data_IF_293284450963
#
_entry.id   IF_293284450963
#
_cell.length_a   1.000
_cell.length_b   1.000
_cell.length_c   1.000
_cell.angle_alpha   90.00
_cell.angle_beta   90.00
_cell.angle_gamma   90.00
#
_symmetry.space_group_name_H-M   'P 1'
#
loop_
_entity.id
_entity.type
_entity.pdbx_description
1 polymer ?
#
# COMPACT_ATOMS: atom_id res chain seq x y z
N UNK A 1 -6.19 -40.13 -21.44
CA UNK A 1 -7.38 -39.27 -21.79
C UNK A 1 -7.01 -38.29 -20.65
N UNK A 2 -6.99 -36.84 -21.20
CA UNK A 2 -6.48 -35.67 -20.00
C UNK A 2 -7.65 -35.73 -19.48
N UNK A 3 -8.14 -35.35 -18.25
CA UNK A 3 -8.93 -35.61 -17.44
C UNK A 3 -9.76 -33.86 -17.61
N UNK A 4 -10.67 -33.39 -17.77
CA UNK A 4 -10.78 -32.09 -18.23
C UNK A 4 -11.61 -31.53 -17.07
N UNK A 5 -11.14 -30.43 -15.77
CA UNK A 5 -11.56 -30.46 -14.30
C UNK A 5 -12.42 -29.69 -13.94
N UNK A 6 -12.73 -28.83 -15.59
CA UNK A 6 -13.82 -27.45 -15.30
C UNK A 6 -13.64 -26.36 -14.23
N UNK A 7 -12.55 -26.19 -14.19
CA UNK A 7 -11.93 -25.19 -13.21
C UNK A 7 -12.65 -23.84 -13.25
N UNK A 8 -12.97 -23.15 -14.88
CA UNK A 8 -13.20 -22.29 -14.99
C UNK A 8 -15.06 -21.75 -14.77
N UNK A 9 -15.41 -23.20 -15.09
CA UNK A 9 -17.23 -23.38 -14.68
C UNK A 9 -17.38 -23.32 -13.27
N UNK A 10 -16.19 -24.26 -12.44
CA UNK A 10 -16.65 -23.92 -10.87
C UNK A 10 -16.58 -23.02 -10.49
N UNK A 11 -15.74 -22.05 -10.74
CA UNK A 11 -15.36 -20.50 -10.41
C UNK A 11 -16.77 -19.42 -10.45
N UNK A 12 -17.62 -20.44 -11.53
CA UNK A 12 -19.06 -19.88 -11.70
C UNK A 12 -19.93 -20.39 -10.69
N UNK A 13 -20.04 -21.58 -10.98
CA UNK A 13 -21.27 -22.33 -10.21
C UNK A 13 -20.73 -22.34 -9.27
N UNK A 14 -19.83 -22.42 -8.89
CA UNK A 14 -19.10 -22.60 -6.88
C UNK A 14 -19.18 -24.08 -6.94
N UNK A 15 -19.68 -25.13 -8.01
CA UNK A 15 -19.41 -26.27 -7.45
C UNK A 15 -18.64 -27.26 -9.42
N UNK A 16 -18.23 -28.04 -9.49
CA UNK A 16 -18.07 -29.02 -10.43
C UNK A 16 -18.82 -29.63 -11.06
N UNK A 17 -19.54 -29.00 -12.16
CA UNK A 17 -20.09 -29.89 -13.31
C UNK A 17 -19.93 -31.32 -12.86
N UNK A 18 -19.19 -32.27 -12.92
CA UNK A 18 -19.46 -33.36 -12.60
C UNK A 18 -19.39 -34.06 -11.38
N UNK A 19 -18.94 -33.14 -10.24
CA UNK A 19 -19.70 -33.56 -8.77
C UNK A 19 -21.36 -33.34 -8.93
N UNK A 20 -21.68 -32.35 -9.61
CA UNK A 20 -23.20 -32.24 -9.91
C UNK A 20 -23.74 -33.73 -10.65
N UNK A 21 -23.60 -33.54 -11.55
CA UNK A 21 -23.58 -35.08 -12.08
C UNK A 21 -23.38 -36.75 -11.74
N UNK A 22 -22.37 -36.69 -10.87
CA UNK A 22 -22.69 -37.89 -10.04
C UNK A 22 -23.50 -37.66 -8.69
N UNK A 23 -24.30 -36.85 -8.40
CA UNK A 23 -25.52 -36.28 -7.42
C UNK A 23 -26.24 -36.55 -8.04
N UNK A 24 -26.95 -36.19 -9.27
CA UNK A 24 -28.18 -36.20 -9.81
C UNK A 24 -27.99 -38.30 -10.54
N UNK A 25 -26.92 -38.59 -10.99
CA UNK A 25 -27.00 -40.17 -11.23
C UNK A 25 -27.18 -40.83 -9.64
N UNK A 26 -26.76 -40.66 -8.55
CA UNK A 26 -27.04 -41.42 -7.61
C UNK A 26 -28.90 -41.09 -7.29
N UNK A 27 -28.95 -39.72 -7.07
CA UNK A 27 -30.58 -39.67 -6.89
C UNK A 27 -31.63 -40.69 -8.08
N UNK A 28 -31.18 -40.79 -9.28
CA UNK A 28 -31.89 -41.31 -9.69
C UNK A 28 -31.79 -42.74 -10.05
N UNK A 29 -30.95 -43.05 -9.44
CA UNK A 29 -30.65 -44.69 -9.46
C UNK A 29 -31.23 -45.16 -8.41
N UNK A 30 -31.05 -44.30 -7.34
CA UNK A 30 -31.89 -44.78 -5.74
C UNK A 30 -33.49 -44.68 -5.56
N UNK A 31 -33.98 -43.44 -6.69
CA UNK A 31 -35.36 -43.64 -7.10
C UNK A 31 -36.06 -44.85 -8.00
N UNK A 32 -34.98 -45.28 -8.93
CA UNK A 32 -35.09 -46.39 -9.85
C UNK A 32 -35.37 -47.46 -8.94
N UNK A 33 -34.73 -47.61 -7.84
CA UNK A 33 -34.57 -49.11 -6.94
C UNK A 33 -36.01 -49.45 -6.15
N UNK A 34 -35.99 -47.94 -5.47
CA UNK A 34 -37.38 -47.33 -4.75
C UNK A 34 -38.10 -47.53 -4.99
N UNK A 35 -38.67 -47.42 -6.42
CA UNK A 35 -39.39 -48.21 -7.02
C UNK A 35 -39.74 -49.12 -7.97
N UNK A 36 -38.63 -50.16 -7.97
CA UNK A 36 -38.69 -51.32 -8.10
C UNK A 36 -39.02 -51.94 -7.00
N UNK A 37 -38.69 -51.67 -5.58
CA UNK A 37 -39.34 -52.44 -4.53
C UNK A 37 -40.74 -51.91 -3.74
N UNK A 38 -41.13 -51.33 -4.55
CA UNK A 38 -42.42 -50.44 -4.34
C UNK A 38 -43.38 -51.68 -5.72
N UNK A 39 -42.66 -51.76 -6.51
CA UNK A 39 -43.50 -52.60 -7.54
C UNK A 39 -43.53 -54.01 -7.14
N UNK A 40 -42.40 -54.62 -6.74
CA UNK A 40 -42.73 -56.06 -6.34
C UNK A 40 -43.43 -56.01 -4.78
N UNK A 41 -43.22 -55.01 -4.27
CA UNK A 41 -44.42 -55.18 -3.26
C UNK A 41 -45.88 -54.67 -3.46
N UNK A 42 -46.11 -54.22 -4.18
CA UNK A 42 -47.37 -54.03 -4.97
C UNK A 42 -48.13 -55.66 -5.20
N UNK A 43 -46.78 -56.29 -6.05
CA UNK A 43 -47.41 -57.44 -6.93
C UNK A 43 -47.65 -58.89 -5.77
N UNK A 44 -46.90 -58.73 -4.89
CA UNK A 44 -47.09 -59.70 -3.60
C UNK A 44 -48.24 -59.87 -3.25
N UNK A 45 -48.21 -58.29 -2.76
CA UNK A 45 -50.03 -57.87 -1.86
C UNK A 45 -50.67 -58.30 -2.66
N UNK A 46 -50.97 -58.54 -3.79
CA UNK A 46 -51.97 -58.70 -5.01
C UNK A 46 -52.12 -60.31 -5.01
N UNK A 47 -50.74 -60.89 -4.88
CA UNK A 47 -50.97 -62.66 -4.69
C UNK A 47 -51.51 -62.90 -4.18
N UNK A 48 -51.29 -62.41 -2.58
CA UNK A 48 -51.68 -63.15 -1.47
C UNK A 48 -53.49 -63.20 -1.52
N UNK A 49 -53.70 -62.18 -2.46
CA UNK A 49 -55.50 -62.18 -2.75
C UNK A 49 -55.65 -63.55 -3.45
N UNK A 50 -55.17 -64.71 -4.46
CA UNK A 50 -55.37 -65.17 -5.42
C UNK A 50 -54.97 -66.53 -4.35
N UNK A 51 -55.20 -67.46 -3.87
CA UNK A 51 -55.61 -68.63 -2.77
C UNK A 51 -55.00 -69.98 -4.17
N UNK A 52 -55.29 -69.68 -5.32
CA UNK A 52 -54.93 -70.91 -6.20
C UNK A 52 -53.88 -70.00 -7.19
N UNK A 53 -53.37 -69.52 -7.07
CA UNK A 53 -51.60 -69.33 -7.55
C UNK A 53 -50.86 -70.07 -6.98
N UNK A 54 -49.76 -70.53 -8.04
CA UNK A 54 -48.81 -71.49 -8.04
C UNK A 54 -46.99 -70.90 -7.62
N UNK A 55 -47.61 -69.38 -7.94
CA UNK A 55 -46.24 -68.52 -8.26
C UNK A 55 -45.64 -68.35 -6.98
N UNK A 56 -44.43 -68.79 -6.56
CA UNK A 56 -43.54 -68.37 -5.51
C UNK A 56 -42.88 -67.08 -5.43
N UNK A 57 -43.13 -66.34 -4.26
CA UNK A 57 -42.03 -64.79 -3.78
C UNK A 57 -41.08 -64.78 -4.54
N UNK A 58 -39.70 -66.37 -4.80
CA UNK A 58 -38.75 -66.07 -5.56
C UNK A 58 -38.73 -65.79 -6.44
N UNK A 59 -40.06 -66.56 -7.44
CA UNK A 59 -39.91 -66.48 -9.09
C UNK A 59 -40.19 -64.80 -9.31
N UNK A 60 -41.16 -64.00 -8.29
CA UNK A 60 -40.98 -62.90 -8.57
C UNK A 60 -40.08 -61.92 -8.19
N UNK A 61 -39.03 -62.03 -7.17
CA UNK A 61 -37.94 -61.45 -7.08
C UNK A 61 -36.66 -61.69 -7.95
N UNK A 62 -36.67 -62.75 -8.66
CA UNK A 62 -35.66 -63.07 -10.33
C UNK A 62 -36.34 -62.50 -10.58
N UNK A 63 -37.73 -62.61 -11.47
CA UNK A 63 -38.12 -61.42 -12.42
C UNK A 63 -37.73 -60.19 -12.41
N UNK A 64 -38.08 -59.61 -10.75
CA UNK A 64 -37.94 -58.02 -10.84
C UNK A 64 -36.28 -57.72 -10.46
N UNK A 65 -35.16 -58.51 -10.01
CA UNK A 65 -34.15 -58.61 -10.25
C UNK A 65 -33.80 -58.47 -12.25
N UNK A 66 -33.64 -59.48 -12.67
CA UNK A 66 -33.95 -59.47 -14.35
C UNK A 66 -34.11 -58.38 -14.89
N UNK A 67 -35.61 -57.80 -14.54
CA UNK A 67 -35.94 -56.14 -15.30
C UNK A 67 -35.19 -55.16 -14.17
N UNK A 68 -35.06 -55.32 -13.34
CA UNK A 68 -34.09 -53.97 -12.96
C UNK A 68 -32.33 -53.97 -13.75
N UNK A 69 -31.77 -55.31 -13.67
CA UNK A 69 -30.51 -55.44 -14.42
C UNK A 69 -30.80 -54.30 -15.84
N UNK A 70 -31.68 -54.93 -16.17
CA UNK A 70 -32.18 -54.56 -17.85
C UNK A 70 -32.46 -52.92 -17.93
N UNK A 71 -33.13 -52.53 -16.65
CA UNK A 71 -33.50 -51.23 -16.56
C UNK A 71 -32.15 -50.37 -16.18
N UNK A 72 -31.50 -50.89 -15.55
CA UNK A 72 -29.93 -50.12 -15.23
C UNK A 72 -29.00 -50.14 -16.25
N UNK A 73 -28.91 -51.33 -17.03
CA UNK A 73 -28.02 -50.98 -18.06
C UNK A 73 -28.52 -49.62 -19.54
N UNK A 74 -30.00 -49.88 -19.60
CA UNK A 74 -30.80 -49.16 -20.23
C UNK A 74 -30.37 -47.54 -19.76
N UNK A 75 -30.68 -47.34 -18.44
CA UNK A 75 -30.60 -46.00 -17.39
C UNK A 75 -29.19 -45.49 -17.73
N UNK A 76 -27.66 -46.19 -17.32
CA UNK A 76 -26.48 -45.63 -17.14
C UNK A 76 -26.50 -45.40 -19.11
N UNK A 77 -26.77 -46.07 -20.40
CA UNK A 77 -26.78 -45.50 -21.41
C UNK A 77 -27.35 -44.20 -21.78
N UNK A 78 -28.30 -44.18 -21.29
CA UNK A 78 -29.25 -42.91 -21.51
C UNK A 78 -28.81 -41.66 -20.65
N UNK A 79 -28.44 -42.31 -19.55
CA UNK A 79 -27.89 -40.92 -18.38
C UNK A 79 -26.55 -40.32 -18.84
N UNK A 80 -25.26 -41.36 -19.07
CA UNK A 80 -24.27 -40.63 -20.28
C UNK A 80 -23.97 -39.94 -21.30
N UNK A 81 -25.58 -39.99 -22.16
CA UNK A 81 -25.65 -39.12 -23.37
C UNK A 81 -26.48 -37.77 -22.61
N UNK A 82 -26.98 -38.09 -21.63
CA UNK A 82 -27.55 -36.82 -20.89
C UNK A 82 -26.62 -35.81 -20.31
N UNK A 83 -25.85 -36.73 -19.55
CA UNK A 83 -24.61 -35.70 -19.08
C UNK A 83 -24.01 -35.37 -19.86
N UNK A 84 -23.61 -35.77 -21.17
CA UNK A 84 -22.88 -35.27 -22.20
C UNK A 84 -23.24 -33.56 -22.70
N UNK A 85 -24.60 -33.91 -22.66
CA UNK A 85 -25.02 -32.98 -23.47
C UNK A 85 -25.20 -31.54 -22.57
N UNK A 86 -25.89 -32.21 -20.93
CA UNK A 86 -25.24 -31.00 -20.12
C UNK A 86 -24.22 -30.31 -19.61
N UNK A 87 -23.69 -31.04 -19.70
CA UNK A 87 -21.67 -30.56 -20.01
C UNK A 87 -21.51 -29.80 -20.55
N UNK A 88 -22.06 -30.06 -22.35
CA UNK A 88 -21.47 -29.24 -23.22
C UNK A 88 -22.32 -28.07 -23.16
N UNK A 89 -23.81 -28.06 -22.87
CA UNK A 89 -24.91 -26.98 -23.68
C UNK A 89 -25.44 -26.24 -21.99
N UNK A 90 -24.96 -27.18 -21.16
CA UNK A 90 -25.95 -26.58 -19.45
C UNK A 90 -24.50 -25.85 -18.65
N UNK A 91 -24.07 -26.53 -18.21
CA UNK A 91 -22.63 -26.65 -17.45
C UNK A 91 -21.63 -26.44 -18.01
N UNK A 92 -21.94 -25.60 -19.38
CA UNK A 92 -20.26 -25.37 -20.09
C UNK A 92 -20.00 -23.71 -20.09
N UNK A 93 -18.71 -23.02 -19.92
CA UNK A 93 -18.75 -22.07 -20.16
C UNK A 93 -18.03 -21.49 -21.60
N UNK A 94 -18.50 -21.27 -22.58
CA UNK A 94 -17.66 -20.87 -23.38
C UNK A 94 -16.37 -20.49 -23.55
N UNK A 95 -15.97 -20.96 -24.36
CA UNK A 95 -14.34 -20.23 -24.59
C UNK A 95 -14.52 -18.53 -25.17
N UNK A 96 -15.48 -18.27 -25.35
CA UNK A 96 -15.63 -16.43 -26.31
C UNK A 96 -16.42 -15.92 -24.82
N UNK A 97 -16.50 -16.44 -23.79
CA UNK A 97 -17.36 -15.54 -22.78
C UNK A 97 -16.42 -15.09 -21.79
N UNK A 98 -16.29 -14.30 -21.23
CA UNK A 98 -15.46 -14.06 -20.24
C UNK A 98 -16.15 -13.96 -18.70
N UNK A 99 -15.90 -14.02 -17.71
CA UNK A 99 -16.50 -14.00 -16.80
C UNK A 99 -16.74 -12.18 -16.12
N UNK A 100 -17.73 -12.26 -15.49
CA UNK A 100 -17.41 -10.96 -15.14
C UNK A 100 -16.60 -10.42 -13.79
N UNK A 101 -16.30 -11.35 -13.48
CA UNK A 101 -14.76 -11.52 -12.18
C UNK A 101 -13.71 -11.13 -13.11
N UNK A 102 -13.46 -11.41 -14.72
CA UNK A 102 -12.41 -11.78 -15.35
C UNK A 102 -12.46 -10.21 -16.21
N UNK A 103 -13.01 -9.44 -16.14
CA UNK A 103 -13.51 -8.58 -16.87
C UNK A 103 -12.57 -7.11 -16.54
N UNK A 104 -11.86 -7.18 -16.20
CA UNK A 104 -10.79 -6.39 -15.83
C UNK A 104 -9.53 -7.17 -16.39
N UNK A 105 -9.29 -8.12 -16.77
CA UNK A 105 -8.01 -8.28 -17.33
C UNK A 105 -8.59 -8.20 -18.79
N UNK A 106 -9.63 -8.37 -19.67
CA UNK A 106 -9.75 -7.86 -20.80
C UNK A 106 -9.57 -5.90 -21.25
N UNK A 107 -10.37 -5.77 -20.05
CA UNK A 107 -10.25 -4.16 -19.84
C UNK A 107 -8.70 -3.36 -19.77
N UNK A 108 -8.22 -4.25 -19.01
CA UNK A 108 -6.66 -3.46 -18.56
C UNK A 108 -5.57 -4.90 -18.63
N UNK A 109 -5.74 -5.36 -19.97
CA UNK A 109 -4.56 -6.54 -20.41
C UNK A 109 -2.90 -5.77 -19.95
N UNK A 110 -2.19 -6.40 -18.63
CA UNK A 110 -1.01 -6.27 -18.35
C UNK A 110 -0.25 -7.08 -18.69
N UNK A 111 0.58 -6.43 -19.26
CA UNK A 111 1.88 -7.61 -19.51
C UNK A 111 2.39 -8.03 -18.46
N UNK A 112 3.09 -9.35 -17.94
CA UNK A 112 4.02 -9.33 -16.95
C UNK A 112 5.07 -8.21 -16.95
N UNK A 113 6.32 -8.13 -18.32
CA UNK A 113 7.07 -7.15 -18.35
C UNK A 113 6.35 -5.89 -18.11
N UNK A 114 5.51 -5.82 -18.38
CA UNK A 114 4.83 -4.53 -17.68
C UNK A 114 4.35 -4.23 -16.39
N UNK A 115 4.50 -5.24 -15.76
CA UNK A 115 3.66 -5.32 -14.16
C UNK A 115 5.09 -5.00 -13.58
N UNK A 116 6.22 -5.72 -14.23
CA UNK A 116 7.58 -5.75 -13.53
C UNK A 116 8.15 -4.26 -13.32
N UNK A 117 8.19 -3.34 -14.74
CA UNK A 117 8.35 -2.16 -14.96
C UNK A 117 7.34 -1.40 -13.91
N UNK A 118 6.04 -1.63 -13.56
CA UNK A 118 5.47 -0.78 -12.82
C UNK A 118 5.74 -0.98 -11.25
N UNK A 119 5.70 -2.16 -10.62
CA UNK A 119 6.30 -2.96 -9.49
C UNK A 119 7.74 -2.23 -9.22
N UNK A 120 9.09 -1.65 -10.54
CA UNK A 120 10.14 -1.42 -10.03
C UNK A 120 9.90 0.59 -10.17
N UNK A 121 8.92 0.98 -10.59
CA UNK A 121 8.86 2.24 -10.80
C UNK A 121 8.00 3.11 -9.51
N UNK A 122 7.28 2.05 -9.30
CA UNK A 122 6.79 1.85 -7.44
C UNK A 122 7.84 2.20 -6.71
N UNK A 123 8.87 1.29 -6.93
CA UNK A 123 9.85 0.95 -5.52
C UNK A 123 10.83 2.29 -6.06
N UNK A 124 11.00 2.86 -6.99
CA UNK A 124 11.81 3.97 -7.25
C UNK A 124 11.22 5.27 -6.93
N UNK A 125 9.93 5.72 -6.81
CA UNK A 125 9.22 6.58 -6.44
C UNK A 125 8.87 6.61 -4.74
N UNK A 126 9.10 5.23 -4.22
CA UNK A 126 8.94 5.23 -2.92
C UNK A 126 10.50 5.86 -2.27
N UNK A 127 11.23 5.30 -2.92
CA UNK A 127 12.76 5.54 -2.54
C UNK A 127 13.08 7.58 -2.53
N UNK A 128 12.29 7.62 -3.75
CA UNK A 128 12.41 9.50 -3.96
C UNK A 128 11.70 9.79 -3.04
N UNK A 129 10.47 9.55 -2.73
CA UNK A 129 9.85 10.11 -1.52
C UNK A 129 10.22 10.31 -0.61
N UNK A 130 10.80 9.00 0.22
CA UNK A 130 11.85 9.35 1.88
C UNK A 130 12.68 9.86 1.76
N UNK A 131 13.82 9.82 0.45
CA UNK A 131 14.59 10.97 0.48
C UNK A 131 14.46 12.28 0.29
N UNK A 132 13.49 12.67 -0.04
CA UNK A 132 12.62 14.49 -0.34
C UNK A 132 12.12 14.51 1.14
N UNK A 133 11.40 13.31 1.88
CA UNK A 133 11.16 14.04 3.18
C UNK A 133 12.51 14.00 3.97
N UNK A 134 13.54 13.26 3.86
CA UNK A 134 14.43 13.70 4.39
C UNK A 134 15.07 15.01 4.01
N UNK A 135 15.29 15.29 3.17
CA UNK A 135 15.73 17.03 2.89
C UNK A 135 15.11 17.74 3.14
N UNK A 136 14.00 17.57 3.20
CA UNK A 136 12.82 19.13 3.83
C UNK A 136 13.05 19.09 5.22
N UNK A 137 13.25 17.90 6.10
CA UNK A 137 13.49 17.62 7.74
C UNK A 137 15.38 18.58 7.65
N UNK A 138 16.12 18.20 6.71
CA UNK A 138 17.19 18.50 6.63
C UNK A 138 17.44 20.10 6.82
N UNK A 139 16.57 20.43 5.35
CA UNK A 139 16.23 22.63 4.99
C UNK A 139 15.71 22.54 6.35
N UNK A 140 14.69 22.28 7.14
CA UNK A 140 13.79 23.06 8.18
C UNK A 140 14.95 22.84 9.36
N UNK A 141 15.73 21.97 9.57
CA UNK A 141 16.61 22.45 10.86
C UNK A 141 17.39 22.96 10.18
N UNK A 142 18.36 23.67 9.14
CA UNK A 142 19.50 24.12 8.61
C UNK A 142 18.36 25.82 8.92
N UNK A 143 17.13 25.97 8.68
CA UNK A 143 16.36 27.10 8.70
C UNK A 143 16.61 27.84 9.87
N UNK A 144 16.12 26.50 10.98
CA UNK A 144 16.18 26.87 12.54
C UNK A 144 17.68 27.24 13.23
N UNK A 145 18.72 26.92 12.59
CA UNK A 145 20.05 27.20 12.83
C UNK A 145 20.04 28.54 12.28
N UNK A 146 19.69 28.97 11.13
CA UNK A 146 19.75 30.14 10.56
C UNK A 146 19.27 31.26 11.92
N UNK A 147 17.88 30.75 12.17
CA UNK A 147 17.40 32.02 12.91
C UNK A 147 17.82 32.20 14.02
N UNK A 148 18.79 31.26 14.75
CA UNK A 148 19.53 31.36 16.08
C UNK A 148 20.93 31.93 16.07
N UNK A 149 21.57 31.87 14.64
CA UNK A 149 22.70 32.90 14.22
C UNK A 149 22.02 34.22 14.12
N UNK A 150 21.22 34.43 13.40
CA UNK A 150 20.89 35.89 12.95
C UNK A 150 20.37 36.51 14.00
N UNK A 151 19.83 35.89 15.09
CA UNK A 151 19.41 36.73 16.84
C UNK A 151 20.67 36.79 17.45
N UNK A 152 21.54 35.92 17.19
CA UNK A 152 22.90 36.07 18.24
C UNK A 152 23.66 37.57 17.09
N UNK A 153 23.97 37.57 15.95
CA UNK A 153 24.30 38.77 15.15
C UNK A 153 23.17 40.09 15.54
N UNK A 154 22.13 39.56 15.43
CA UNK A 154 21.20 40.69 16.04
C UNK A 154 21.57 41.30 17.46
N UNK A 155 21.93 40.62 18.26
CA UNK A 155 22.14 40.94 19.67
C UNK A 155 23.71 41.79 19.50
N UNK A 156 24.55 41.02 18.85
CA UNK A 156 25.77 41.54 18.61
C UNK A 156 25.52 43.03 18.07
N UNK A 157 24.78 43.57 16.96
CA UNK A 157 24.20 44.96 16.80
C UNK A 157 24.09 45.90 17.86
N UNK A 158 23.36 45.41 18.71
CA UNK A 158 22.28 46.03 19.36
C UNK A 158 23.13 46.71 20.68
N UNK A 159 24.02 45.62 20.97
CA UNK A 159 25.73 45.82 21.85
C UNK A 159 26.45 46.95 21.28
N UNK A 160 26.71 46.53 20.05
CA UNK A 160 27.29 48.22 19.17
C UNK A 160 26.66 49.60 19.22
N UNK A 161 25.30 49.38 19.24
CA UNK A 161 24.64 50.53 19.02
C UNK A 161 24.23 50.74 20.71
N UNK A 162 24.29 50.23 21.62
CA UNK A 162 24.23 50.28 22.41
C UNK A 162 25.21 51.00 23.25
N UNK A 163 26.56 50.47 23.29
CA UNK A 163 27.95 51.03 23.02
C UNK A 163 28.04 52.33 22.56
N UNK A 164 27.74 52.60 21.68
CA UNK A 164 27.76 54.17 20.72
C UNK A 164 26.86 55.22 21.65
N UNK A 165 25.27 54.59 22.02
CA UNK A 165 24.51 55.62 22.57
C UNK A 165 25.64 56.14 24.03
N UNK A 166 25.93 55.03 24.67
CA UNK A 166 26.56 55.86 26.07
C UNK A 166 27.84 56.66 26.09
N UNK A 167 28.31 56.49 24.57
CA UNK A 167 29.68 57.06 24.23
C UNK A 167 28.97 58.42 23.76
N UNK A 168 27.59 58.25 23.01
CA UNK A 168 27.05 59.70 23.16
C UNK A 168 26.74 60.47 24.41
N UNK A 169 26.51 59.38 25.00
CA UNK A 169 25.49 60.57 26.40
C UNK A 169 26.76 61.07 26.93
N UNK A 170 27.90 60.42 26.82
CA UNK A 170 28.97 60.71 27.83
C UNK A 170 30.10 62.00 27.04
N UNK A 171 29.30 62.14 25.83
CA UNK A 171 29.79 63.58 25.23
C UNK A 171 31.47 63.41 24.46
N UNK A 172 31.55 61.98 23.75
CA UNK A 172 32.68 61.65 23.32
C UNK A 172 31.72 60.71 22.15
N UNK A 173 31.06 61.28 21.54
CA UNK A 173 30.01 60.53 20.37
C UNK A 173 30.88 60.02 19.34
N UNK A 174 32.13 60.23 18.97
CA UNK A 174 32.87 59.91 17.82
C UNK A 174 34.26 60.03 19.00
N UNK A 175 34.90 58.74 18.47
CA UNK A 175 36.42 58.29 19.52
C UNK A 175 37.50 58.88 18.67
N UNK A 176 37.35 58.66 17.64
CA UNK A 176 38.58 59.03 16.41
C UNK A 176 38.69 60.59 16.14
N UNK A 177 37.57 61.46 16.39
CA UNK A 177 37.20 62.35 15.96
C UNK A 177 37.71 63.49 17.78
N UNK A 178 37.47 62.61 18.85
CA UNK A 178 38.06 63.14 19.74
C UNK A 178 39.31 62.56 20.33
N UNK A 179 39.63 61.49 19.55
CA UNK A 179 41.11 61.14 20.07
C UNK A 179 42.10 62.41 19.34
N UNK A 180 41.82 62.69 18.25
CA UNK A 180 42.26 63.27 17.25
C UNK A 180 42.30 64.92 17.88
N UNK A 181 41.49 65.31 18.29
CA UNK A 181 41.28 66.75 18.86
C UNK A 181 42.67 66.65 20.30
N UNK A 182 42.27 65.62 21.16
CA UNK A 182 43.25 65.53 22.18
C UNK A 182 44.29 65.48 21.79
N UNK A 183 44.56 64.95 20.60
CA UNK A 183 46.25 64.84 20.35
C UNK A 183 46.85 65.76 19.75
N UNK A 184 45.89 66.50 18.91
CA UNK A 184 46.22 67.93 18.72
C UNK A 184 46.47 69.15 20.09
N UNK A 185 45.63 69.04 20.61
CA UNK A 185 45.78 70.09 21.60
C UNK A 185 47.18 69.49 22.46
N UNK A 186 47.10 67.94 23.04
CA UNK A 186 48.47 67.59 23.67
C UNK A 186 50.27 68.25 23.01
N UNK A 187 49.30 67.85 21.62
CA UNK A 187 50.86 68.73 20.80
C UNK A 187 50.86 69.80 21.18
N UNK A 188 50.05 70.85 21.05
CA UNK A 188 50.18 72.58 21.30
C UNK A 188 50.49 72.54 22.91
N UNK A 189 49.42 71.83 23.52
CA UNK A 189 50.17 72.53 25.06
C UNK A 189 51.47 71.80 25.20
N UNK A 190 51.98 70.71 24.92
CA UNK A 190 53.22 70.50 24.72
C UNK A 190 54.58 71.67 24.65
N UNK A 191 54.30 71.78 23.05
CA UNK A 191 54.79 72.91 22.38
C UNK A 191 54.62 74.55 23.33
N UNK A 192 53.55 74.78 23.93
CA UNK A 192 53.67 76.07 24.94
C UNK A 192 54.26 76.06 25.73
N UNK A 193 54.55 74.51 26.73
CA UNK A 193 55.36 74.00 27.77
C UNK A 193 56.79 73.99 27.73
N UNK A 194 57.10 73.64 26.41
CA UNK A 194 58.92 74.47 26.44
C UNK A 194 58.94 75.73 26.03
N UNK A 195 57.92 76.39 25.41
CA UNK A 195 58.39 78.20 25.14
C UNK A 195 58.32 78.60 26.98
N UNK A 196 57.33 77.93 27.41
CA UNK A 196 57.26 78.39 28.96
C UNK A 196 58.54 78.02 29.95
N UNK A 197 59.35 76.88 29.68
CA UNK A 197 60.38 76.39 30.17
C UNK A 197 61.67 76.66 29.54
N UNK A 198 61.42 77.64 28.29
CA UNK A 198 62.47 78.44 27.60
C UNK A 198 62.15 79.45 28.89
N UNK A 199 60.83 80.09 28.72
CA UNK A 199 61.23 81.64 29.67
C UNK A 199 61.68 81.61 30.89
N UNK A 200 61.16 80.45 31.71
CA UNK A 200 61.60 79.99 32.71
C UNK A 200 62.92 79.71 33.24
N UNK A 201 63.47 79.52 32.32
CA UNK A 201 65.10 79.37 32.47
C UNK A 201 65.52 81.01 31.82
N UNK A 202 65.32 81.83 31.47
CA UNK A 202 65.32 82.76 31.23
C UNK A 202 65.48 84.08 32.02
N UNK A 203 64.08 83.65 33.08
CA UNK A 203 63.46 84.39 34.04
C UNK A 203 64.86 84.19 35.88
N UNK A 204 65.19 82.85 35.42
CA UNK A 204 65.95 82.39 36.68
C UNK A 204 67.73 82.30 36.00
N UNK A 205 67.68 83.04 34.58
CA UNK A 205 68.90 83.10 34.85
C UNK A 205 69.46 84.88 34.95
N UNK A 206 67.95 85.55 34.66
CA UNK A 206 68.24 87.05 35.23
C UNK A 206 68.08 86.95 36.72
N UNK A 207 67.38 86.33 37.55
CA UNK A 207 67.43 86.48 38.69
C UNK A 207 68.92 86.16 39.71
N UNK A 208 69.70 85.36 39.32
CA UNK A 208 71.21 85.23 39.15
C UNK A 208 71.94 86.44 38.52
N UNK A 209 71.32 87.35 38.31
CA UNK A 209 72.55 88.45 37.63
C UNK A 209 71.88 90.14 38.33
N UNK A 210 70.80 90.05 39.55
CA UNK A 210 70.71 90.71 40.17
C UNK A 210 71.61 90.49 41.54
#
# INVERSE_FOLDING_TARGET
MAVNPMDYEAQFFGFTPQTCMLRVYIAFQDYLFETMLVVESVILKKLDGFPDCKISPFQIRKSTEKFLLFMKEHFEKLFSKMEEVLLQLVLNIPKNVLLPEDKVHEQYPYSKEQFQALQGEIQQLQQQYRAEASAGQALRAELEEQKVVGAELEKILQWFDGLENICREHGTSNFKESFVFLTENSKKLQDVLKVVEEKSKNIKKHDQLL
#
